data_IF_646679929353
#
_entry.id   IF_646679929353
#
_cell.length_a   1.000
_cell.length_b   1.000
_cell.length_c   1.000
_cell.angle_alpha   90.00
_cell.angle_beta   90.00
_cell.angle_gamma   90.00
#
_symmetry.space_group_name_H-M   'P 1'
#
loop_
_entity.id
_entity.type
_entity.pdbx_description
1 polymer ?
#
# COMPACT_ATOMS: atom_id res chain seq x y z
N UNK A 1 -21.10 -9.89 -0.43
CA UNK A 1 -20.71 -9.54 0.65
C UNK A 1 -19.07 -9.10 0.78
N UNK A 2 -18.76 -7.87 0.55
CA UNK A 2 -17.56 -7.70 0.86
C UNK A 2 -16.85 -8.03 1.98
N UNK A 3 -15.59 -8.85 2.03
CA UNK A 3 -14.99 -9.10 3.37
C UNK A 3 -13.62 -9.06 3.32
N UNK A 4 -13.08 -7.92 4.39
CA UNK A 4 -11.46 -7.85 4.90
C UNK A 4 -10.73 -9.03 5.80
N UNK A 5 -10.01 -9.69 5.28
CA UNK A 5 -9.36 -10.07 6.58
C UNK A 5 -7.43 -10.19 6.16
N UNK A 6 -7.00 -10.56 7.30
CA UNK A 6 -5.74 -10.75 7.27
C UNK A 6 -4.72 -11.55 5.89
N UNK A 7 -4.09 -11.26 5.13
CA UNK A 7 -3.68 -12.06 4.36
C UNK A 7 -2.78 -13.14 4.75
N UNK A 8 -2.83 -14.17 3.82
CA UNK A 8 -2.11 -15.41 4.39
C UNK A 8 -0.78 -15.75 3.16
N UNK A 9 -0.18 -16.65 3.25
CA UNK A 9 1.08 -17.70 2.90
C UNK A 9 0.42 -18.07 1.85
N UNK A 10 -0.87 -18.76 1.59
CA UNK A 10 -1.76 -19.23 1.02
C UNK A 10 -2.26 -18.47 0.03
N UNK A 11 -2.77 -17.40 0.19
CA UNK A 11 -3.30 -15.73 -0.68
C UNK A 11 -2.15 -15.12 -1.69
N UNK A 12 -0.87 -16.04 -1.86
CA UNK A 12 0.12 -15.65 -2.78
C UNK A 12 -0.45 -15.46 -3.87
N UNK A 13 -0.58 -16.47 -4.36
CA UNK A 13 -1.10 -16.63 -6.07
C UNK A 13 -1.88 -15.41 -6.44
N UNK A 14 -3.26 -15.38 -5.86
CA UNK A 14 -4.43 -14.28 -5.88
C UNK A 14 -3.62 -12.89 -5.87
N UNK A 15 -2.76 -12.75 -4.69
CA UNK A 15 -2.18 -11.63 -4.73
C UNK A 15 -1.33 -11.22 -6.62
N UNK A 16 -0.56 -12.00 -6.47
CA UNK A 16 0.18 -12.25 -7.73
C UNK A 16 -0.61 -12.00 -8.81
N UNK A 17 -2.05 -12.38 -8.92
CA UNK A 17 -2.63 -12.00 -10.05
C UNK A 17 -3.25 -10.42 -10.00
N UNK A 18 -3.69 -10.03 -9.08
CA UNK A 18 -3.97 -8.79 -8.68
C UNK A 18 -3.46 -8.02 -9.39
N UNK A 19 -1.44 -8.20 -8.85
CA UNK A 19 -0.44 -7.35 -9.35
C UNK A 19 -0.26 -7.19 -10.31
N UNK A 20 -0.49 -8.40 -11.05
CA UNK A 20 -0.30 -8.12 -12.63
C UNK A 20 -1.58 -7.38 -13.52
N UNK A 21 -2.35 -7.61 -12.99
CA UNK A 21 -3.38 -6.98 -13.59
C UNK A 21 -3.55 -5.56 -13.43
N UNK A 22 -3.26 -5.43 -11.75
CA UNK A 22 -3.10 -3.61 -11.37
C UNK A 22 -1.85 -2.77 -12.30
N UNK A 23 -0.85 -3.19 -12.12
CA UNK A 23 0.34 -2.73 -12.75
C UNK A 23 1.21 -3.29 -13.86
N UNK A 24 1.50 -2.22 -14.69
CA UNK A 24 2.71 -2.25 -15.68
C UNK A 24 4.10 -3.35 -15.63
N UNK A 25 4.12 -3.78 -16.59
CA UNK A 25 5.98 -4.17 -16.26
C UNK A 25 6.70 -3.54 -16.00
N UNK A 26 7.95 -3.46 -15.29
CA UNK A 26 8.70 -2.46 -14.26
C UNK A 26 7.90 -2.07 -13.01
N UNK A 27 6.78 -2.14 -13.12
CA UNK A 27 6.35 -1.27 -11.69
C UNK A 27 5.60 -2.28 -10.71
N UNK A 28 5.47 -3.61 -11.20
CA UNK A 28 5.23 -4.52 -10.62
C UNK A 28 5.98 -5.41 -9.76
N UNK A 29 5.88 -5.72 -8.38
CA UNK A 29 6.45 -5.92 -7.05
C UNK A 29 6.17 -7.75 -7.74
N UNK A 30 7.43 -8.03 -6.83
CA UNK A 30 8.34 -9.08 -7.12
C UNK A 30 6.92 -10.54 -6.05
N UNK A 31 6.81 -11.86 -6.01
CA UNK A 31 6.50 -13.14 -5.40
C UNK A 31 7.09 -12.99 -3.57
N UNK A 32 8.38 -12.70 -3.99
CA UNK A 32 9.20 -12.76 -2.70
C UNK A 32 8.92 -11.58 -1.65
N UNK A 33 8.79 -10.62 -2.08
CA UNK A 33 8.16 -9.19 -1.20
C UNK A 33 6.96 -9.40 -0.71
N UNK A 34 6.21 -9.93 -1.30
CA UNK A 34 4.71 -10.22 -0.57
C UNK A 34 4.63 -11.46 0.49
N UNK A 35 6.11 -11.90 -0.06
CA UNK A 35 5.79 -12.64 1.26
C UNK A 35 6.71 -12.31 2.56
N UNK A 36 7.55 -12.11 2.39
CA UNK A 36 8.41 -11.02 3.14
C UNK A 36 7.13 -10.01 4.10
N UNK A 37 6.38 -9.19 3.33
CA UNK A 37 5.47 -8.77 3.59
C UNK A 37 4.47 -9.07 4.55
N UNK A 38 3.73 -9.96 4.25
CA UNK A 38 2.98 -10.72 5.10
C UNK A 38 3.70 -11.99 6.57
N UNK A 39 4.92 -11.84 6.41
CA UNK A 39 5.86 -12.51 7.73
C UNK A 39 6.61 -11.33 8.29
N UNK A 40 6.46 -10.29 7.45
CA UNK A 40 6.91 -9.27 8.48
C UNK A 40 6.08 -8.37 9.57
N UNK A 41 4.75 -8.01 9.07
CA UNK A 41 3.77 -7.81 9.68
C UNK A 41 2.26 -8.12 8.76
N UNK A 42 1.65 -9.07 9.45
CA UNK A 42 0.73 -9.53 9.06
C UNK A 42 -0.90 -9.09 9.46
N UNK A 43 -0.43 -8.32 10.31
CA UNK A 43 -1.70 -7.02 11.00
C UNK A 43 -2.10 -6.09 10.53
N UNK A 44 -0.76 -5.64 9.21
CA UNK A 44 -0.52 -4.72 8.28
C UNK A 44 -1.46 -5.32 7.14
N UNK A 45 -1.36 -6.47 6.86
CA UNK A 45 -1.70 -7.02 5.67
C UNK A 45 -2.89 -7.87 4.88
N UNK A 46 -3.29 -7.08 4.76
CA UNK A 46 -5.30 -7.77 4.35
C UNK A 46 -5.61 -7.93 2.63
N UNK A 47 -6.49 -8.81 2.84
CA UNK A 47 -7.22 -9.40 1.53
C UNK A 47 -9.27 -8.76 1.49
N UNK A 48 -9.01 -8.00 0.56
CA UNK A 48 -10.29 -8.05 -0.23
C UNK A 48 -10.61 -9.22 -0.88
N UNK A 49 -11.96 -9.96 -0.50
CA UNK A 49 -12.70 -10.95 -0.98
C UNK A 49 -14.28 -10.37 -1.08
N UNK A 50 -14.94 -11.06 -2.49
CA UNK A 50 -16.07 -10.90 -2.79
C UNK A 50 -16.75 -12.17 -3.01
N UNK A 51 -17.70 -12.61 -2.41
CA UNK A 51 -18.47 -14.19 -2.21
C UNK A 51 -17.25 -15.16 -2.76
N UNK A 52 -16.12 -15.39 -1.29
CA UNK A 52 -15.15 -15.95 -1.14
C UNK A 52 -13.75 -16.16 -2.50
N UNK A 53 -14.34 -14.90 -3.04
CA UNK A 53 -12.84 -14.27 -3.85
C UNK A 53 -11.91 -13.37 -3.84
N UNK A 54 -10.43 -13.72 -3.54
CA UNK A 54 -9.98 -12.45 -3.66
C UNK A 54 -9.50 -11.38 -4.45
N UNK A 55 -10.03 -10.44 -4.10
CA UNK A 55 -10.23 -9.60 -5.41
C UNK A 55 -9.40 -8.25 -5.34
N UNK A 56 -8.87 -7.56 -4.47
CA UNK A 56 -7.24 -6.31 -3.69
C UNK A 56 -6.60 -7.07 -2.65
N UNK A 57 -5.79 -6.51 -2.33
CA UNK A 57 -5.05 -6.79 -1.79
C UNK A 57 -4.39 -5.10 -0.83
N UNK A 58 -4.21 -5.21 0.39
CA UNK A 58 -3.50 -3.72 0.83
C UNK A 58 -2.46 -4.51 1.79
N UNK A 59 -0.99 -3.88 1.47
CA UNK A 59 -0.10 -3.69 2.71
C UNK A 59 0.78 -2.48 3.47
N UNK A 60 1.44 -2.86 4.10
CA UNK A 60 1.41 -1.97 4.91
C UNK A 60 3.16 -2.32 5.45
N UNK A 61 3.37 -1.43 6.78
CA UNK A 61 4.77 -1.81 7.32
C UNK A 61 4.68 -0.40 8.34
N UNK A 62 5.72 -0.85 9.60
CA UNK A 62 5.51 0.47 10.60
C UNK A 62 7.20 1.01 10.53
N UNK A 63 7.59 2.29 10.81
CA UNK A 63 8.35 2.85 10.95
C UNK A 63 8.85 3.55 11.53
N UNK A 64 9.91 3.67 12.19
CA UNK A 64 10.66 4.71 13.43
C UNK A 64 10.05 6.02 13.05
N UNK A 65 10.46 6.64 11.75
CA UNK A 65 10.53 7.60 11.72
C UNK A 65 10.26 7.58 9.67
N UNK A 66 9.74 8.84 9.21
CA UNK A 66 9.82 9.01 8.27
C UNK A 66 11.09 9.31 7.36
N UNK A 67 11.23 8.33 6.93
CA UNK A 67 12.72 8.19 6.31
C UNK A 67 13.09 9.36 4.80
N UNK A 68 14.16 9.88 4.65
CA UNK A 68 14.61 10.76 4.07
C UNK A 68 13.70 10.76 2.08
N UNK A 69 13.79 11.78 1.44
CA UNK A 69 13.54 11.29 0.36
C UNK A 69 14.59 10.78 -0.62
N UNK A 70 14.13 9.55 -1.19
CA UNK A 70 15.38 8.82 -1.78
C UNK A 70 15.70 7.47 -1.02
N UNK A 71 15.31 7.75 0.09
CA UNK A 71 15.96 6.41 0.59
C UNK A 71 14.81 5.05 0.01
N UNK A 72 15.95 3.79 0.47
CA UNK A 72 15.82 2.94 0.05
C UNK A 72 14.69 2.19 0.08
N UNK A 73 14.02 2.48 1.64
CA UNK A 73 12.28 2.12 2.11
C UNK A 73 11.41 2.52 1.15
N UNK A 74 11.23 3.15 0.23
CA UNK A 74 10.21 3.85 -0.81
C UNK A 74 10.75 2.85 -2.12
N UNK A 75 11.56 1.99 -2.34
CA UNK A 75 12.17 1.31 -3.47
C UNK A 75 10.78 0.50 -4.16
N UNK A 76 10.99 0.15 -4.96
CA UNK A 76 10.11 -1.06 -5.10
C UNK A 76 10.63 -2.27 -5.05
N UNK A 77 10.19 -3.29 -4.63
CA UNK A 77 10.83 -4.48 -4.23
C UNK A 77 11.72 -4.29 -2.90
N UNK A 78 11.47 -3.38 -2.11
CA UNK A 78 12.11 -3.15 -0.55
C UNK A 78 11.69 -3.91 0.52
N UNK A 79 12.56 -4.85 1.33
CA UNK A 79 12.31 -5.59 2.44
C UNK A 79 11.86 -4.92 3.38
N UNK A 80 10.54 -5.18 3.59
CA UNK A 80 9.52 -5.52 4.97
C UNK A 80 10.31 -5.68 6.30
N UNK A 81 10.73 -7.09 5.74
CA UNK A 81 11.52 -7.81 7.48
C UNK A 81 12.61 -6.74 7.83
N UNK A 82 13.50 -6.04 6.89
CA UNK A 82 14.36 -5.13 7.30
C UNK A 82 14.13 -3.91 7.85
N UNK A 83 13.26 -3.39 7.08
CA UNK A 83 12.35 -2.03 7.47
C UNK A 83 11.15 -1.80 8.84
N UNK A 84 10.75 -2.69 8.95
CA UNK A 84 9.79 -2.87 9.59
C UNK A 84 9.99 -2.86 11.22
N UNK A 85 9.46 -2.28 11.73
CA UNK A 85 9.86 -1.53 13.45
C UNK A 85 8.42 -1.60 14.26
N UNK A 86 7.98 -3.17 15.01
CA UNK A 86 7.25 -3.12 15.83
C UNK A 86 6.51 -2.09 16.24
N UNK A 87 7.45 -1.49 16.73
CA UNK A 87 7.00 -0.30 18.12
C UNK A 87 6.69 0.95 17.29
N UNK A 88 7.28 0.58 15.54
CA UNK A 88 7.18 2.43 15.07
C UNK A 88 5.98 3.19 15.06
N UNK A 89 6.02 4.08 14.90
CA UNK A 89 5.32 4.83 15.06
C UNK A 89 4.13 5.81 13.48
N UNK A 90 5.46 5.10 12.95
CA UNK A 90 4.81 5.77 11.41
C UNK A 90 4.25 4.52 10.63
N UNK A 91 3.48 4.68 9.90
CA UNK A 91 2.63 3.44 8.97
C UNK A 91 3.00 4.22 7.68
N UNK A 92 3.84 3.25 7.18
CA UNK A 92 4.22 3.05 5.36
C UNK A 92 2.93 2.41 4.97
N UNK A 93 2.41 2.77 4.17
CA UNK A 93 1.10 1.84 3.02
C UNK A 93 2.44 1.77 1.59
N UNK A 94 2.91 0.39 1.71
CA UNK A 94 3.26 -0.12 0.91
C UNK A 94 2.92 -0.25 -0.37
N UNK A 95 1.46 -1.06 -0.86
CA UNK A 95 0.74 -1.14 -1.92
C UNK A 95 -0.65 -1.33 -1.52
N UNK A 96 -1.64 -1.28 -2.67
CA UNK A 96 -3.11 -1.42 -2.69
C UNK A 96 -3.09 -1.75 -3.75
N UNK A 97 -3.95 -2.57 -4.05
CA UNK A 97 -4.17 -2.84 -5.70
C UNK A 97 -6.07 -3.74 -5.38
N UNK A 98 -6.70 -3.43 -6.41
CA UNK A 98 -8.28 -4.54 -6.52
C UNK A 98 -8.41 -4.42 -8.29
N UNK A 99 -8.75 -5.75 -8.53
CA UNK A 99 -9.35 -6.18 -9.88
C UNK A 99 -9.43 -5.38 -10.38
N UNK A 100 -9.46 -5.10 -11.87
CA UNK A 100 -10.13 -4.02 -12.81
C UNK A 100 -11.35 -3.88 -12.98
N UNK A 101 -12.20 -5.05 -12.98
CA UNK A 101 -13.48 -5.22 -12.70
C UNK A 101 -14.47 -4.23 -11.73
N UNK A 102 -13.30 -4.04 -10.82
CA UNK A 102 -14.08 -3.67 -9.38
C UNK A 102 -13.74 -2.24 -9.16
N UNK A 103 -13.03 -1.35 -10.43
CA UNK A 103 -12.56 -0.06 -9.85
C UNK A 103 -14.02 0.90 -10.63
N UNK A 104 -14.06 2.10 -9.93
CA UNK A 104 -14.68 3.21 -10.47
C UNK A 104 -16.37 2.89 -9.41
N UNK A 105 -16.08 2.18 -8.68
CA UNK A 105 -17.64 1.59 -7.73
C UNK A 105 -17.61 1.91 -6.30
N UNK A 106 -16.56 2.81 -5.97
CA UNK A 106 -15.87 3.27 -4.88
C UNK A 106 -15.17 2.36 -3.62
N UNK A 107 -14.96 1.38 -4.17
CA UNK A 107 -14.85 -0.12 -3.45
C UNK A 107 -13.51 0.17 -3.03
N UNK A 108 -12.25 0.50 -4.05
CA UNK A 108 -10.89 1.36 -3.39
C UNK A 108 -10.91 1.87 -2.39
N UNK A 109 -11.60 3.27 -2.78
CA UNK A 109 -11.89 3.73 -1.24
C UNK A 109 -12.33 3.54 -0.08
N UNK A 110 -13.50 2.66 0.12
CA UNK A 110 -13.69 1.81 1.27
C UNK A 110 -12.82 1.09 1.78
N UNK A 111 -12.04 0.24 0.76
CA UNK A 111 -11.26 -1.04 1.00
C UNK A 111 -9.57 -0.51 1.98
N UNK A 112 -9.63 0.97 1.21
CA UNK A 112 -8.07 1.98 1.93
C UNK A 112 -8.54 2.01 3.08
N UNK A 113 -9.61 2.53 3.64
CA UNK A 113 -9.96 3.32 4.73
C UNK A 113 -10.40 2.40 5.80
N UNK A 114 -11.33 1.38 5.34
CA UNK A 114 -11.39 0.23 6.43
C UNK A 114 -10.06 -0.48 6.92
N UNK A 115 -9.12 -0.36 6.05
CA UNK A 115 -8.08 -0.79 6.44
C UNK A 115 -6.72 0.11 7.15
N UNK A 116 -7.12 1.18 6.60
CA UNK A 116 -6.04 2.05 7.62
C UNK A 116 -6.66 1.84 9.13
N UNK A 117 -8.16 2.17 9.28
CA UNK A 117 -8.98 2.45 10.38
C UNK A 117 -8.50 0.71 11.04
N UNK A 118 -8.45 -0.42 10.61
CA UNK A 118 -8.12 -1.39 11.36
C UNK A 118 -7.10 -1.13 12.36
N UNK A 119 -5.60 -0.83 11.04
CA UNK A 119 -4.59 -1.00 11.87
C UNK A 119 -4.75 0.20 12.86
N UNK A 120 -4.98 1.04 12.55
CA UNK A 120 -5.08 2.50 13.61
C UNK A 120 -5.75 1.89 15.08
N UNK A 121 -6.87 1.39 15.21
CA UNK A 121 -7.14 0.80 16.34
C UNK A 121 -6.23 -0.31 16.96
N UNK A 122 -5.51 -1.16 15.89
CA UNK A 122 -4.79 -1.82 16.79
C UNK A 122 -2.96 -1.72 16.82
N UNK A 123 -3.03 -0.43 16.73
CA UNK A 123 -1.76 0.38 16.58
C UNK A 123 -1.69 1.76 16.81
N UNK A 124 -2.38 1.69 18.44
CA UNK A 124 -2.59 3.05 18.82
C UNK A 124 -1.52 4.36 18.74
N UNK A 125 -0.20 3.81 18.77
CA UNK A 125 0.90 4.52 18.66
C UNK A 125 1.07 5.32 17.64
N UNK A 126 0.62 5.11 16.30
CA UNK A 126 0.65 5.27 15.10
C UNK A 126 0.34 6.35 15.18
N UNK A 127 1.18 7.86 14.83
CA UNK A 127 1.14 9.31 14.89
C UNK A 127 1.21 9.92 13.12
N UNK A 128 1.38 9.12 12.24
CA UNK A 128 1.99 9.75 11.06
C UNK A 128 1.50 8.67 9.86
N UNK A 129 1.19 8.83 8.78
CA UNK A 129 1.07 7.42 8.01
C UNK A 129 1.34 8.48 6.69
N UNK A 130 2.09 7.47 5.82
CA UNK A 130 2.99 7.88 4.52
C UNK A 130 2.48 6.64 3.57
N UNK A 131 2.80 7.63 2.11
CA UNK A 131 2.62 6.30 1.43
C UNK A 131 3.74 6.75 -0.24
N UNK A 132 3.43 6.55 -0.90
CA UNK A 132 4.09 6.84 -2.45
C UNK A 132 3.27 6.61 -3.58
N UNK A 133 3.25 7.58 -4.37
CA UNK A 133 1.75 7.05 -5.08
C UNK A 133 2.69 7.79 -6.75
N UNK A 134 2.19 7.19 -7.77
CA UNK A 134 2.35 7.65 -8.87
C UNK A 134 1.96 8.59 -9.58
N UNK A 135 2.41 10.04 -10.04
CA UNK A 135 1.27 11.15 -10.42
C UNK A 135 0.53 10.58 -11.37
N UNK A 136 0.43 9.52 -12.49
CA UNK A 136 -0.39 9.74 -13.37
C UNK A 136 -1.86 8.67 -13.00
N UNK A 137 -1.55 8.10 -10.95
CA UNK A 137 -2.88 7.24 -10.79
C UNK A 137 -3.60 8.32 -10.56
N UNK A 138 -4.25 8.83 -11.40
CA UNK A 138 -5.42 9.87 -10.85
C UNK A 138 -6.35 9.58 -10.14
N UNK A 139 -7.44 8.47 -9.64
CA UNK A 139 -8.07 7.37 -9.06
C UNK A 139 -7.62 7.43 -7.61
N UNK A 140 -6.03 7.03 -7.29
CA UNK A 140 -5.63 6.65 -6.29
C UNK A 140 -5.24 8.40 -5.58
N UNK A 141 -4.50 8.80 -6.19
CA UNK A 141 -4.27 10.38 -5.78
C UNK A 141 -5.52 10.73 -5.26
N UNK A 142 -6.67 11.12 -6.21
CA UNK A 142 -8.17 11.53 -5.46
C UNK A 142 -8.38 10.62 -3.92
N UNK A 143 -8.48 9.58 -3.96
CA UNK A 143 -8.61 9.07 -2.59
C UNK A 143 -8.07 9.19 -1.42
N UNK A 144 -6.86 9.42 -1.88
CA UNK A 144 -5.81 9.79 -0.97
C UNK A 144 -5.82 11.36 -0.08
N UNK A 145 -6.01 12.33 -1.32
CA UNK A 145 -7.02 13.55 -0.81
C UNK A 145 -7.77 13.66 -0.29
N UNK A 146 -8.89 12.68 -0.38
CA UNK A 146 -10.05 13.04 0.00
C UNK A 146 -9.94 11.98 1.31
N UNK A 147 -9.21 11.39 1.81
CA UNK A 147 -8.59 10.86 3.38
C UNK A 147 -7.70 11.64 4.11
N UNK A 148 -7.30 13.03 3.53
CA UNK A 148 -7.03 14.40 4.28
C UNK A 148 -5.39 13.75 4.16
N UNK A 149 -4.71 13.27 2.83
CA UNK A 149 -3.53 13.11 2.84
C UNK A 149 -2.82 14.44 2.12
N UNK A 150 -1.69 14.96 2.00
CA UNK A 150 -1.21 16.08 1.81
C UNK A 150 0.44 15.37 0.83
N UNK A 151 0.49 15.99 -0.30
CA UNK A 151 1.97 16.03 -0.83
C UNK A 151 3.17 16.68 0.11
N UNK A 152 4.07 15.95 0.02
CA UNK A 152 5.35 16.37 0.95
C UNK A 152 6.60 16.50 0.21
N UNK A 153 6.18 15.57 -0.85
CA UNK A 153 7.82 15.91 -1.78
C UNK A 153 7.81 15.18 -2.95
N UNK A 154 8.64 15.04 -3.81
CA UNK A 154 8.50 14.18 -5.35
C UNK A 154 9.59 13.08 -5.13
N UNK A 155 9.66 11.95 -5.86
CA UNK A 155 10.85 10.98 -6.38
C UNK A 155 10.93 11.32 -7.70
N UNK A 156 11.76 12.40 -8.20
CA UNK A 156 12.01 12.23 -10.27
C UNK A 156 11.83 10.61 -10.61
N UNK A 157 11.43 10.78 -11.70
CA UNK A 157 11.46 9.01 -12.81
C UNK A 157 11.80 7.95 -11.45
N UNK A 158 10.91 7.43 -10.68
CA UNK A 158 10.84 6.91 -9.65
C UNK A 158 10.02 5.86 -10.48
N UNK A 159 8.85 5.59 -11.13
CA UNK A 159 8.37 4.98 -11.40
C UNK A 159 8.57 4.46 -12.82
N UNK A 160 9.50 3.54 -13.84
CA UNK A 160 9.94 3.07 -14.34
C UNK A 160 9.33 2.10 -15.71
N UNK A 161 8.30 2.17 -16.29
CA UNK A 161 7.87 1.30 -17.07
C UNK A 161 8.46 1.64 -18.70
N UNK A 162 8.05 0.43 -19.42
CA UNK A 162 8.81 0.51 -21.26
C UNK A 162 8.31 1.78 -21.71
N UNK A 163 7.45 1.93 -21.47
CA UNK A 163 7.36 3.48 -22.50
C UNK A 163 7.21 4.75 -21.80
N UNK A 164 7.23 4.41 -20.20
CA UNK A 164 7.35 5.57 -19.88
C UNK A 164 8.10 6.17 -18.00
N UNK A 165 8.64 6.99 -17.92
CA UNK A 165 9.06 7.46 -16.53
C UNK A 165 8.23 8.64 -16.43
N UNK A 166 7.93 8.28 -14.72
CA UNK A 166 7.09 9.03 -14.11
C UNK A 166 7.16 9.00 -12.52
N UNK A 167 6.89 10.41 -12.32
CA UNK A 167 7.57 10.78 -10.41
C UNK A 167 6.21 10.21 -9.65
N UNK A 168 7.27 9.20 -8.22
CA UNK A 168 6.60 9.40 -7.27
C UNK A 168 6.40 10.12 -6.15
N UNK A 169 4.75 10.45 -6.09
CA UNK A 169 4.11 11.22 -5.35
C UNK A 169 4.53 11.03 -3.40
N UNK A 170 5.46 11.60 -2.57
CA UNK A 170 5.15 11.31 -1.14
C UNK A 170 4.02 12.26 -0.69
N UNK A 171 3.27 11.29 -0.03
CA UNK A 171 2.00 12.13 0.89
C UNK A 171 2.25 11.14 1.38
N UNK A 172 1.67 12.37 2.89
CA UNK A 172 1.47 12.34 4.27
C UNK A 172 0.06 12.78 4.73
N UNK A 173 -0.25 12.02 6.15
CA UNK A 173 -0.98 12.49 6.88
C UNK A 173 -0.85 12.46 8.70
N UNK A 174 -1.06 13.42 9.23
CA UNK A 174 -0.80 12.95 10.55
C UNK A 174 -2.10 12.69 11.04
N UNK A 175 -1.83 12.07 12.41
CA UNK A 175 -3.14 11.18 13.25
C UNK A 175 -3.09 12.38 14.30
N UNK A 176 -4.17 12.90 14.34
CA UNK A 176 -4.48 14.33 15.72
C UNK A 176 -4.97 13.04 16.81
N UNK A 177 -4.18 13.22 17.98
CA UNK A 177 -4.10 12.39 19.41
C UNK A 177 -5.95 12.42 19.87
#
# INVERSE_FOLDING_TARGET
MEIIRKATKSDINAIMNIEKEAFAEGIKENKDVFLDRIESFSDGFFILEDKNKPIGYFSSELWNSVPQKGDSCFSLNHSALKNHKKEGTVLYISSIAILNEYKGTGLGYRFFYKSVEKIMKSFPQIKEIVLLVNEIWIPALHIYKKCGFIEYGRIQNFFSSAEIKTDGILMRKSVDL
#
